data_IF_008875008209
#
_entry.id   IF_008875008209
#
_cell.length_a   1.000
_cell.length_b   1.000
_cell.length_c   1.000
_cell.angle_alpha   90.00
_cell.angle_beta   90.00
_cell.angle_gamma   90.00
#
_symmetry.space_group_name_H-M   'P 1'
#
loop_
_entity.id
_entity.type
_entity.pdbx_description
1 polymer ?
#
# COMPACT_ATOMS: atom_id res chain seq x y z
N UNK A 1 -10.46 -10.64 11.27
CA UNK A 1 -10.57 -9.82 12.26
C UNK A 1 -11.49 -10.66 13.22
N UNK A 2 -12.65 -11.37 13.14
CA UNK A 2 -13.27 -12.51 14.38
C UNK A 2 -12.64 -13.56 14.81
N UNK A 3 -11.28 -13.39 14.40
CA UNK A 3 -10.84 -14.74 15.14
C UNK A 3 -9.38 -14.54 15.92
N UNK A 4 -9.31 -13.10 16.11
CA UNK A 4 -8.58 -12.39 16.92
C UNK A 4 -9.67 -12.53 18.53
N UNK A 5 -8.34 -13.06 19.50
CA UNK A 5 -8.67 -12.61 20.84
C UNK A 5 -8.57 -10.70 20.64
N UNK A 6 -9.46 -10.16 21.84
CA UNK A 6 -9.69 -8.96 22.26
C UNK A 6 -7.71 -8.29 22.43
N UNK A 7 -7.14 -7.98 21.50
CA UNK A 7 -5.92 -7.59 21.87
C UNK A 7 -5.33 -8.08 21.02
N UNK A 8 -5.27 -9.16 20.22
CA UNK A 8 -4.39 -10.14 19.48
C UNK A 8 -4.85 -9.55 17.86
N UNK A 9 -5.05 -8.20 17.30
CA UNK A 9 -5.79 -7.89 16.17
C UNK A 9 -4.44 -7.26 15.06
N UNK A 10 -3.49 -6.75 15.94
CA UNK A 10 -2.42 -6.32 15.26
C UNK A 10 -0.96 -7.49 14.99
N UNK A 11 -0.98 -8.56 15.43
CA UNK A 11 0.00 -9.65 15.42
C UNK A 11 -0.75 -10.41 14.48
N UNK A 12 -1.93 -10.53 14.89
CA UNK A 12 -2.50 -11.88 13.34
C UNK A 12 -2.71 -10.88 12.21
N UNK A 13 -2.82 -9.45 12.12
CA UNK A 13 -2.69 -8.74 10.79
C UNK A 13 -1.25 -8.84 10.29
N UNK A 14 -0.05 -8.65 11.37
CA UNK A 14 1.19 -8.75 10.72
C UNK A 14 1.91 -10.38 10.52
N UNK A 15 1.31 -11.50 10.85
CA UNK A 15 1.19 -12.80 10.41
C UNK A 15 0.68 -13.00 8.82
N UNK A 16 -0.67 -12.37 8.79
CA UNK A 16 -1.03 -12.27 7.27
C UNK A 16 -0.42 -11.75 6.46
N UNK A 17 0.05 -10.80 6.62
CA UNK A 17 0.64 -9.72 5.81
C UNK A 17 2.36 -10.48 5.81
N UNK A 18 3.33 -11.37 6.51
CA UNK A 18 4.14 -11.88 6.99
C UNK A 18 4.17 -13.30 5.69
N UNK A 19 2.84 -13.53 6.14
CA UNK A 19 2.26 -14.77 4.33
C UNK A 19 2.63 -14.59 3.52
N UNK A 20 1.93 -13.28 3.21
CA UNK A 20 1.64 -12.85 1.67
C UNK A 20 3.04 -12.28 1.35
N UNK A 21 3.64 -11.53 2.05
CA UNK A 21 5.27 -11.21 1.36
C UNK A 21 6.21 -12.42 1.12
N UNK A 22 6.07 -13.28 1.96
CA UNK A 22 6.67 -15.03 2.06
C UNK A 22 5.89 -15.17 0.79
N UNK A 23 4.78 -15.56 -0.17
CA UNK A 23 4.47 -16.04 -0.83
C UNK A 23 4.82 -14.98 -2.05
N UNK A 24 4.51 -13.76 -1.99
CA UNK A 24 5.06 -12.99 -3.31
C UNK A 24 6.94 -12.86 -3.66
N UNK A 25 7.70 -13.44 -2.36
CA UNK A 25 9.01 -13.78 -2.55
C UNK A 25 9.12 -15.08 -3.05
N UNK A 26 8.31 -15.85 -2.81
CA UNK A 26 8.05 -17.66 -3.50
C UNK A 26 7.74 -17.40 -4.90
N UNK A 27 6.70 -16.45 -5.24
CA UNK A 27 6.17 -16.63 -6.71
C UNK A 27 7.02 -15.94 -7.69
N UNK A 28 7.67 -14.71 -6.79
CA UNK A 28 9.30 -14.26 -7.93
C UNK A 28 10.30 -14.74 -7.94
N UNK A 29 10.46 -15.84 -7.35
CA UNK A 29 11.56 -16.87 -7.68
C UNK A 29 11.51 -17.70 -8.01
N UNK A 30 10.13 -18.43 -8.30
CA UNK A 30 9.70 -19.57 -9.24
C UNK A 30 9.71 -18.72 -10.36
N UNK A 31 9.17 -17.38 -10.89
CA UNK A 31 9.02 -16.98 -12.26
C UNK A 31 10.65 -16.30 -12.77
N UNK A 32 11.59 -15.96 -11.53
CA UNK A 32 13.27 -16.22 -12.12
C UNK A 32 13.76 -17.37 -12.39
N UNK A 33 13.14 -18.37 -12.06
CA UNK A 33 13.89 -19.38 -12.44
C UNK A 33 13.50 -20.06 -13.78
N UNK A 34 12.05 -20.08 -13.82
CA UNK A 34 11.49 -20.71 -14.61
C UNK A 34 11.70 -19.50 -16.21
N UNK A 35 12.02 -17.98 -15.90
CA UNK A 35 12.48 -17.62 -17.08
C UNK A 35 13.96 -17.60 -17.66
N UNK A 36 14.77 -17.57 -16.40
CA UNK A 36 16.16 -17.72 -16.47
C UNK A 36 16.65 -19.55 -17.13
N UNK A 37 16.18 -20.53 -16.12
CA UNK A 37 16.73 -21.93 -16.34
C UNK A 37 15.69 -22.65 -17.11
N UNK A 38 14.04 -22.67 -16.94
CA UNK A 38 13.54 -23.46 -17.75
C UNK A 38 12.92 -22.99 -18.83
N UNK A 39 13.29 -21.86 -19.63
CA UNK A 39 12.70 -21.10 -20.80
C UNK A 39 11.20 -20.99 -20.49
N UNK A 40 10.55 -20.70 -19.39
CA UNK A 40 9.24 -20.42 -19.68
C UNK A 40 9.01 -19.25 -20.90
N UNK A 41 7.73 -19.54 -21.15
CA UNK A 41 6.79 -18.60 -21.97
C UNK A 41 5.81 -17.66 -20.97
N UNK A 42 5.29 -16.45 -21.41
CA UNK A 42 4.20 -16.32 -21.03
C UNK A 42 3.14 -16.96 -21.11
N UNK A 43 2.67 -18.02 -22.07
CA UNK A 43 1.73 -18.77 -21.92
C UNK A 43 1.92 -19.69 -20.59
N UNK A 44 3.00 -20.03 -20.64
CA UNK A 44 3.43 -21.18 -19.19
C UNK A 44 3.14 -20.42 -18.09
N UNK A 45 3.08 -19.89 -17.98
CA UNK A 45 3.20 -18.47 -16.32
C UNK A 45 1.39 -18.36 -16.63
N UNK A 46 1.03 -18.27 -17.24
CA UNK A 46 -0.54 -17.20 -17.35
C UNK A 46 -1.27 -19.05 -17.17
N UNK A 47 -1.27 -20.07 -17.49
CA UNK A 47 -1.34 -21.71 -17.27
C UNK A 47 -1.29 -22.14 -15.87
N UNK A 48 -0.38 -21.51 -15.32
CA UNK A 48 0.26 -21.82 -13.85
C UNK A 48 -0.93 -20.89 -12.64
N UNK A 49 -0.62 -19.84 -13.48
CA UNK A 49 -1.53 -18.86 -12.66
C UNK A 49 -2.91 -19.08 -12.47
N UNK A 50 -3.37 -19.44 -13.54
CA UNK A 50 -5.10 -20.02 -13.57
C UNK A 50 -5.16 -20.78 -13.01
N UNK A 51 -4.53 -21.98 -13.13
CA UNK A 51 -4.66 -23.66 -12.56
C UNK A 51 -4.25 -23.19 -11.03
N UNK A 52 -3.85 -22.47 -10.24
CA UNK A 52 -3.14 -22.07 -8.91
C UNK A 52 -4.68 -20.76 -8.47
N UNK A 53 -5.42 -19.94 -9.32
CA UNK A 53 -6.48 -19.28 -8.87
C UNK A 53 -7.94 -20.11 -9.05
N UNK A 54 -8.04 -21.26 -9.71
CA UNK A 54 -8.72 -22.25 -9.33
C UNK A 54 -9.04 -22.98 -8.44
N UNK A 55 -8.27 -23.81 -7.93
CA UNK A 55 -7.48 -24.31 -6.83
C UNK A 55 -7.93 -23.69 -5.49
N UNK A 56 -7.53 -21.92 -5.87
CA UNK A 56 -7.99 -20.86 -5.01
C UNK A 56 -9.12 -20.72 -4.52
N UNK A 57 -9.98 -20.83 -5.43
CA UNK A 57 -11.31 -20.38 -5.81
C UNK A 57 -12.29 -22.22 -5.20
N UNK A 58 -11.54 -23.14 -5.32
CA UNK A 58 -12.24 -24.35 -4.66
C UNK A 58 -12.34 -24.69 -3.37
N UNK A 59 -10.59 -24.03 -2.71
CA UNK A 59 -10.57 -23.78 -1.41
C UNK A 59 -11.83 -23.29 -1.22
N UNK A 60 -11.74 -21.63 -1.55
CA UNK A 60 -13.05 -20.68 -0.88
C UNK A 60 -14.20 -20.87 -1.05
N UNK A 61 -15.00 -21.99 -1.85
CA UNK A 61 -16.17 -22.92 -1.87
C UNK A 61 -16.17 -23.67 -0.57
N UNK A 62 -15.34 -24.37 -0.27
CA UNK A 62 -14.78 -24.99 0.70
C UNK A 62 -14.99 -24.45 2.33
N UNK A 63 -14.91 -23.40 2.51
CA UNK A 63 -14.74 -22.36 3.53
C UNK A 63 -16.07 -22.00 4.05
N UNK A 64 -17.08 -22.85 5.10
CA UNK A 64 -17.85 -21.99 5.63
C UNK A 64 -17.88 -20.65 6.17
N UNK A 65 -18.91 -20.22 5.62
CA UNK A 65 -19.08 -18.62 6.45
C UNK A 65 -19.43 -18.65 7.66
N UNK A 66 -18.71 -17.92 8.50
CA UNK A 66 -19.52 -17.52 9.79
C UNK A 66 -20.54 -16.49 9.54
N UNK A 67 -21.48 -16.79 10.26
CA UNK A 67 -22.72 -16.08 10.20
C UNK A 67 -22.17 -14.34 10.88
N UNK A 68 -22.35 -13.57 9.86
CA UNK A 68 -21.79 -12.03 9.99
C UNK A 68 -22.79 -11.68 10.53
N UNK A 69 -22.20 -11.05 11.81
CA UNK A 69 -23.26 -9.93 12.70
C UNK A 69 -23.86 -9.14 11.93
N UNK A 70 -24.79 -8.41 12.09
CA UNK A 70 -25.47 -6.63 10.89
C UNK A 70 -24.09 -6.07 10.69
N UNK A 71 -23.33 -6.00 9.87
CA UNK A 71 -22.74 -5.20 9.35
C UNK A 71 -23.50 -3.87 9.23
N UNK A 72 -23.27 -2.56 10.13
CA UNK A 72 -23.50 -1.74 10.00
C UNK A 72 -23.73 -1.14 8.09
N UNK A 73 -23.70 0.24 8.01
CA UNK A 73 -24.39 0.65 6.54
C UNK A 73 -22.78 0.20 5.84
N UNK A 74 -22.93 0.00 4.96
CA UNK A 74 -21.61 -0.57 3.40
C UNK A 74 -20.89 0.96 3.38
N UNK A 75 -21.81 2.09 3.14
CA UNK A 75 -21.17 3.43 2.96
C UNK A 75 -21.54 4.16 4.60
N UNK A 76 -19.59 4.23 4.61
CA UNK A 76 -19.77 5.46 5.97
C UNK A 76 -19.01 7.06 5.56
N UNK A 77 -20.08 7.45 5.20
CA UNK A 77 -19.58 9.00 4.51
C UNK A 77 -20.26 10.39 5.82
N UNK A 78 -18.92 10.11 6.67
CA UNK A 78 -19.12 11.39 7.60
C UNK A 78 -18.03 12.35 6.96
N UNK A 79 -18.04 13.52 7.20
CA UNK A 79 -17.46 14.87 6.98
C UNK A 79 -15.97 14.54 7.30
N UNK A 80 -15.71 14.53 8.75
CA UNK A 80 -14.65 14.27 9.70
C UNK A 80 -13.86 12.99 8.86
N UNK A 81 -14.19 12.18 7.70
CA UNK A 81 -13.21 11.49 7.17
C UNK A 81 -13.13 11.55 5.77
N UNK A 82 -13.41 13.01 5.27
CA UNK A 82 -13.17 12.88 3.78
C UNK A 82 -11.82 13.36 3.61
N UNK A 83 -10.95 13.74 4.84
CA UNK A 83 -9.28 14.01 4.33
C UNK A 83 -8.87 12.82 4.32
N UNK A 84 -9.59 11.81 5.03
CA UNK A 84 -8.95 10.21 4.91
C UNK A 84 -9.03 9.50 3.52
N UNK A 85 -10.24 10.00 3.06
CA UNK A 85 -10.58 9.42 1.94
C UNK A 85 -10.00 10.09 0.87
N UNK A 86 -9.67 11.55 0.68
CA UNK A 86 -8.93 12.20 0.35
C UNK A 86 -7.25 11.84 -0.19
N UNK A 87 -6.84 11.25 1.44
CA UNK A 87 -5.49 10.72 1.12
C UNK A 87 -5.65 9.34 0.66
N UNK A 88 -6.55 8.52 0.82
CA UNK A 88 -7.02 7.65 0.00
C UNK A 88 -6.71 7.31 -1.77
N UNK A 89 -7.58 8.25 -2.17
CA UNK A 89 -7.81 8.41 -3.30
C UNK A 89 -5.97 9.18 -4.00
N UNK A 90 -5.57 10.07 -3.64
CA UNK A 90 -3.72 10.15 -3.60
C UNK A 90 -3.03 8.55 -3.40
N UNK A 91 -3.11 8.48 -2.38
CA UNK A 91 -2.39 6.69 -2.66
C UNK A 91 -2.90 6.16 -3.79
N UNK A 92 -3.88 5.56 -3.88
CA UNK A 92 -4.65 4.96 -5.43
C UNK A 92 -4.10 5.62 -6.42
N UNK A 93 -4.29 6.51 -6.92
CA UNK A 93 -3.25 6.89 -7.89
C UNK A 93 -2.13 7.07 -8.01
N UNK A 94 -1.19 6.99 -6.99
CA UNK A 94 0.41 7.13 -7.15
C UNK A 94 0.57 5.56 -7.09
N UNK A 95 0.05 4.88 -6.64
CA UNK A 95 0.39 3.32 -6.64
C UNK A 95 0.06 3.07 -7.80
N UNK A 96 -0.51 3.50 -8.84
CA UNK A 96 -1.66 2.76 -10.23
C UNK A 96 -0.13 3.28 -11.09
N UNK A 97 0.13 4.03 -10.79
CA UNK A 97 1.37 5.29 -11.69
C UNK A 97 2.46 3.81 -11.32
N UNK A 98 2.74 3.50 -10.33
CA UNK A 98 4.19 2.71 -10.34
C UNK A 98 3.50 1.19 -10.53
N UNK A 99 2.62 1.00 -10.76
CA UNK A 99 2.54 -0.67 -10.95
C UNK A 99 2.70 -1.17 -12.03
N UNK A 100 1.39 0.00 -12.97
CA UNK A 100 1.56 0.02 -14.45
C UNK A 100 3.21 0.39 -15.12
N UNK A 101 3.32 1.45 -14.88
CA UNK A 101 4.77 2.49 -15.49
C UNK A 101 5.68 2.04 -15.44
N UNK A 102 5.85 1.78 -14.18
CA UNK A 102 7.49 1.41 -13.48
C UNK A 102 8.39 0.64 -14.24
N UNK A 103 7.32 -0.85 -14.11
CA UNK A 103 7.69 -2.20 -15.10
C UNK A 103 7.81 -1.42 -16.44
N UNK A 104 6.96 -1.01 -16.80
CA UNK A 104 7.14 -0.76 -18.33
C UNK A 104 8.22 -0.15 -18.67
N UNK A 105 8.33 0.99 -17.95
CA UNK A 105 9.94 1.74 -18.14
C UNK A 105 11.13 1.29 -17.90
N UNK A 106 10.93 -0.02 -17.38
CA UNK A 106 12.14 -1.17 -16.96
C UNK A 106 12.18 -1.76 -18.48
N UNK A 107 11.19 -2.55 -19.27
CA UNK A 107 11.43 -3.40 -20.21
C UNK A 107 11.20 -2.66 -21.17
N UNK A 108 10.18 -1.53 -21.89
CA UNK A 108 10.50 -0.83 -23.20
C UNK A 108 11.54 0.51 -23.43
N UNK A 109 11.75 0.85 -22.16
CA UNK A 109 13.02 2.15 -22.38
C UNK A 109 14.37 1.56 -21.86
N UNK A 110 13.96 0.66 -21.24
CA UNK A 110 15.70 0.08 -20.93
C UNK A 110 16.04 -1.13 -21.16
N UNK A 111 14.82 -2.09 -21.82
CA UNK A 111 15.41 -3.26 -22.41
C UNK A 111 15.59 -4.26 -21.55
N UNK A 112 15.17 -4.13 -20.18
CA UNK A 112 15.27 -4.82 -19.08
C UNK A 112 14.40 -6.15 -19.66
N UNK A 113 15.07 -7.48 -19.30
CA UNK A 113 13.82 -8.53 -19.16
C UNK A 113 13.61 -9.14 -17.90
N UNK A 114 12.59 -9.65 -18.25
CA UNK A 114 11.65 -10.43 -17.48
C UNK A 114 12.18 -10.53 -16.00
N UNK A 115 13.26 -11.35 -15.92
CA UNK A 115 13.91 -11.58 -14.98
C UNK A 115 14.56 -10.82 -14.11
N UNK A 116 14.87 -9.41 -14.54
CA UNK A 116 14.93 -8.36 -13.92
C UNK A 116 14.36 -7.95 -12.85
N UNK A 117 12.70 -7.70 -13.44
CA UNK A 117 11.73 -7.69 -13.04
C UNK A 117 11.74 -8.33 -11.85
N UNK A 118 11.74 -10.18 -11.85
CA UNK A 118 11.04 -11.11 -10.90
C UNK A 118 12.45 -10.58 -9.79
N UNK A 119 13.47 -10.38 -10.00
CA UNK A 119 14.78 -10.11 -9.24
C UNK A 119 14.43 -8.60 -7.86
N UNK A 120 13.94 -7.87 -8.84
CA UNK A 120 13.56 -6.51 -8.40
C UNK A 120 12.72 -6.73 -6.83
N UNK A 121 11.25 -7.62 -7.70
CA UNK A 121 10.28 -7.50 -6.54
C UNK A 121 10.61 -8.44 -5.89
N UNK A 122 11.83 -9.42 -5.95
CA UNK A 122 12.15 -10.75 -4.70
C UNK A 122 13.10 -9.81 -3.88
N UNK A 123 14.03 -9.11 -4.03
CA UNK A 123 14.34 -7.94 -3.23
C UNK A 123 13.68 -7.00 -2.37
N UNK A 124 12.84 -6.60 -3.01
CA UNK A 124 11.38 -5.81 -2.47
C UNK A 124 10.62 -6.44 -1.62
N UNK A 125 10.10 -7.47 -1.71
CA UNK A 125 9.72 -8.33 -0.59
C UNK A 125 10.67 -8.67 0.20
N UNK A 126 12.15 -8.78 0.41
CA UNK A 126 12.81 -9.17 1.37
C UNK A 126 13.10 -7.91 1.84
N UNK A 127 13.08 -6.38 1.84
CA UNK A 127 13.49 -5.60 2.17
C UNK A 127 12.02 -5.36 3.00
N UNK A 128 10.99 -5.06 2.27
CA UNK A 128 9.44 -5.02 2.81
C UNK A 128 9.41 -5.84 4.36
N UNK A 129 10.07 -7.07 4.68
CA UNK A 129 9.81 -8.16 5.60
C UNK A 129 10.53 -7.30 6.86
N UNK A 130 11.86 -6.83 6.26
CA UNK A 130 12.48 -5.92 7.42
C UNK A 130 11.84 -4.20 7.93
N UNK A 131 11.36 -3.91 6.77
CA UNK A 131 11.26 -2.08 6.86
C UNK A 131 9.85 -2.05 7.42
N UNK A 132 8.77 -3.16 6.96
CA UNK A 132 7.15 -2.98 7.76
C UNK A 132 7.38 -2.90 9.22
N UNK A 133 8.09 -3.38 9.94
CA UNK A 133 8.26 -3.67 11.66
C UNK A 133 8.61 -2.21 12.22
N UNK A 134 9.52 -1.50 11.27
CA UNK A 134 10.83 -0.32 11.65
C UNK A 134 9.62 0.45 11.16
N UNK A 135 8.49 0.36 9.85
CA UNK A 135 7.79 1.74 9.57
C UNK A 135 6.06 1.81 10.63
N UNK A 136 5.95 0.52 11.33
CA UNK A 136 4.67 0.25 12.68
C UNK A 136 5.52 1.34 13.43
N UNK A 137 6.85 0.88 13.94
CA UNK A 137 7.61 1.91 14.86
C UNK A 137 7.61 3.22 15.08
N UNK A 138 7.76 3.65 13.70
CA UNK A 138 7.93 5.13 13.14
C UNK A 138 5.97 5.96 13.06
N UNK A 139 5.12 5.16 13.25
CA UNK A 139 4.32 5.89 12.73
C UNK A 139 3.19 5.70 14.32
N UNK A 140 4.09 4.69 15.70
CA UNK A 140 3.76 4.73 16.80
C UNK A 140 4.38 5.84 17.65
N UNK A 141 6.15 6.12 17.28
CA UNK A 141 6.41 7.37 17.89
C UNK A 141 6.53 8.61 17.09
N UNK A 142 6.61 9.08 15.75
CA UNK A 142 6.71 9.99 15.15
C UNK A 142 5.34 10.37 14.61
N UNK A 143 4.45 9.74 14.70
CA UNK A 143 2.61 9.95 14.43
C UNK A 143 2.47 9.81 12.72
N UNK A 144 1.41 9.45 12.30
CA UNK A 144 0.76 9.23 10.61
C UNK A 144 1.08 10.03 9.93
N UNK A 145 0.92 11.79 10.66
CA UNK A 145 1.76 12.99 10.15
C UNK A 145 3.04 12.99 9.03
N UNK A 146 3.97 12.91 9.99
CA UNK A 146 4.53 13.00 9.84
C UNK A 146 5.48 11.94 8.89
N UNK A 147 5.17 10.79 8.89
CA UNK A 147 5.23 9.42 8.27
C UNK A 147 4.66 10.03 6.91
N UNK A 148 3.24 9.88 6.52
CA UNK A 148 2.82 10.51 5.25
C UNK A 148 3.58 11.69 4.69
N UNK A 149 3.97 12.70 5.04
CA UNK A 149 4.85 14.03 4.84
C UNK A 149 5.99 13.39 4.36
N UNK A 150 6.73 12.36 5.02
CA UNK A 150 8.01 12.27 5.06
C UNK A 150 7.96 11.20 3.29
N UNK A 151 6.81 10.27 3.67
CA UNK A 151 6.21 9.12 2.27
C UNK A 151 6.60 10.79 0.43
N UNK A 152 5.55 11.66 0.85
CA UNK A 152 5.33 12.34 0.21
C UNK A 152 6.73 13.12 -0.42
N UNK A 153 7.70 13.78 0.57
CA UNK A 153 8.66 13.92 0.13
C UNK A 153 10.00 12.97 -0.49
N UNK A 154 9.95 11.64 -0.08
CA UNK A 154 10.45 10.54 -0.84
C UNK A 154 9.88 10.45 -2.29
N UNK A 155 8.30 10.40 -2.21
CA UNK A 155 8.12 10.20 -3.53
C UNK A 155 8.47 10.82 -4.84
N UNK A 156 8.16 12.31 -4.39
CA UNK A 156 8.38 13.49 -5.49
C UNK A 156 10.24 13.03 -6.10
N UNK A 157 11.26 12.55 -4.89
CA UNK A 157 12.44 12.37 -5.60
C UNK A 157 12.60 10.77 -6.36
N UNK A 158 11.64 9.87 -6.13
CA UNK A 158 11.01 8.94 -6.76
C UNK A 158 10.74 9.08 -8.20
N UNK A 159 9.64 10.04 -8.30
CA UNK A 159 8.90 10.29 -9.14
C UNK A 159 9.86 10.98 -10.11
N UNK A 160 10.84 11.71 -9.71
CA UNK A 160 12.00 12.71 -10.65
C UNK A 160 12.78 11.35 -11.08
N UNK A 161 13.23 10.70 -10.48
CA UNK A 161 14.33 9.92 -10.74
C UNK A 161 14.06 9.06 -12.14
N UNK A 162 12.18 8.35 -11.48
CA UNK A 162 11.98 7.49 -12.65
C UNK A 162 11.55 8.25 -14.08
N UNK A 163 11.41 9.48 -13.91
CA UNK A 163 10.82 10.33 -15.34
C UNK A 163 12.06 10.98 -15.93
N UNK A 164 13.42 11.23 -14.87
CA UNK A 164 14.19 12.27 -15.49
C UNK A 164 15.64 11.63 -15.43
N UNK A 165 15.88 10.35 -15.07
CA UNK A 165 17.30 10.36 -15.25
C UNK A 165 17.83 9.62 -16.21
N UNK A 166 16.94 9.07 -17.09
CA UNK A 166 17.75 8.97 -18.74
C UNK A 166 17.92 9.84 -19.24
N UNK A 167 17.17 11.18 -19.45
CA UNK A 167 17.83 12.29 -19.51
C UNK A 167 19.04 13.20 -19.25
N UNK A 168 19.44 12.87 -18.22
CA UNK A 168 20.39 13.37 -17.28
C UNK A 168 21.61 13.42 -17.13
N UNK A 169 21.66 11.60 -16.76
CA UNK A 169 22.70 10.69 -16.42
C UNK A 169 23.19 9.96 -17.60
N UNK A 170 24.18 9.12 -17.72
CA UNK A 170 24.62 8.08 -18.92
C UNK A 170 23.60 6.19 -18.53
N UNK A 171 23.31 6.03 -19.42
CA UNK A 171 22.69 4.64 -19.75
C UNK A 171 22.58 4.02 -18.50
N UNK A 172 23.66 3.52 -18.13
CA UNK A 172 24.02 2.46 -17.58
C UNK A 172 23.69 3.47 -15.48
N UNK A 173 23.93 4.54 -15.19
CA UNK A 173 23.67 5.38 -13.94
C UNK A 173 21.93 5.70 -13.95
N UNK A 174 21.95 5.79 -15.22
CA UNK A 174 20.12 6.16 -15.35
C UNK A 174 19.33 4.74 -14.64
N UNK A 175 19.83 3.78 -15.31
CA UNK A 175 19.74 2.05 -15.03
C UNK A 175 19.36 2.06 -13.35
N UNK A 176 20.46 2.69 -13.47
CA UNK A 176 20.46 1.90 -11.30
C UNK A 176 20.05 2.60 -10.69
N UNK A 177 19.76 4.00 -10.99
CA UNK A 177 18.47 5.00 -10.14
C UNK A 177 17.21 4.38 -10.42
N UNK A 178 16.89 4.21 -11.38
CA UNK A 178 15.75 3.46 -12.24
C UNK A 178 15.18 2.47 -10.96
N UNK A 179 16.17 1.62 -10.74
CA UNK A 179 16.35 0.23 -9.98
C UNK A 179 15.97 0.29 -8.34
N UNK A 180 16.53 1.61 -8.20
CA UNK A 180 16.83 2.12 -6.33
C UNK A 180 15.39 3.11 -6.21
N UNK A 181 15.02 3.80 -7.25
CA UNK A 181 13.24 4.51 -7.53
C UNK A 181 12.85 3.21 -7.41
N UNK A 182 12.62 2.15 -8.01
CA UNK A 182 11.84 1.04 -7.54
C UNK A 182 11.61 -0.05 -6.29
N UNK A 183 12.60 0.11 -6.29
CA UNK A 183 12.74 -0.73 -4.68
C UNK A 183 12.41 0.21 -3.68
N UNK A 184 12.54 1.66 -3.55
CA UNK A 184 12.15 2.55 -2.93
C UNK A 184 10.46 2.81 -3.04
N UNK A 185 9.68 2.51 -4.30
CA UNK A 185 8.40 2.68 -4.10
C UNK A 185 7.75 1.46 -3.52
N UNK A 186 8.36 0.43 -3.90
CA UNK A 186 8.33 -1.06 -3.00
C UNK A 186 7.88 -0.46 -1.44
N UNK A 187 8.78 0.20 -0.99
CA UNK A 187 8.84 0.32 0.50
C UNK A 187 8.12 0.94 0.81
N UNK A 188 7.80 2.33 -0.25
CA UNK A 188 6.88 3.29 0.35
C UNK A 188 4.94 2.55 0.27
N UNK A 189 4.79 1.48 -0.47
CA UNK A 189 3.49 1.22 -0.71
C UNK A 189 2.98 0.63 0.36
N UNK A 190 4.02 0.26 1.86
CA UNK A 190 3.98 -0.62 3.07
C UNK A 190 2.93 1.09 3.93
N UNK A 191 3.55 2.07 3.83
CA UNK A 191 3.09 3.63 4.37
C UNK A 191 1.60 3.81 4.41
N UNK A 192 1.14 2.68 3.62
CA UNK A 192 -0.62 2.35 3.55
C UNK A 192 -1.19 2.51 4.99
N UNK A 193 0.24 1.76 5.92
CA UNK A 193 0.01 1.23 7.27
C UNK A 193 -1.00 2.55 7.92
N UNK A 194 -0.35 3.53 7.63
CA UNK A 194 -0.27 4.71 8.45
C UNK A 194 -1.50 5.65 8.30
N UNK A 195 -2.10 5.18 6.66
CA UNK A 195 -3.34 5.60 6.65
C UNK A 195 -4.34 5.12 7.40
N UNK A 196 -4.31 4.03 7.63
CA UNK A 196 -5.05 2.61 8.12
C UNK A 196 -5.31 3.03 10.11
N UNK A 197 -4.15 3.29 10.12
CA UNK A 197 -3.77 3.71 11.47
C UNK A 197 -4.75 5.24 12.11
N UNK A 198 -4.26 6.18 10.99
CA UNK A 198 -5.38 7.67 10.98
C UNK A 198 -6.71 6.94 10.68
N UNK A 199 -7.10 6.60 10.14
CA UNK A 199 -8.67 6.14 10.21
C UNK A 199 -9.01 5.70 11.46
N UNK A 200 -8.39 4.46 12.28
CA UNK A 200 -8.96 4.09 13.79
C UNK A 200 -8.72 4.97 14.43
N UNK A 201 -8.11 6.13 14.80
CA UNK A 201 -7.91 7.21 15.48
C UNK A 201 -9.07 8.30 14.91
N UNK A 202 -9.17 8.27 13.96
CA UNK A 202 -10.58 9.43 13.84
C UNK A 202 -11.61 8.65 13.91
N UNK A 203 -12.37 7.63 13.99
CA UNK A 203 -13.23 6.96 13.95
C UNK A 203 -14.06 7.39 14.90
N UNK A 204 -15.26 8.01 14.53
CA UNK A 204 -16.69 8.22 15.81
C UNK A 204 -16.96 7.24 16.34
N UNK A 205 -17.22 5.85 15.71
CA UNK A 205 -17.54 4.49 15.97
C UNK A 205 -16.14 3.73 16.33
N UNK A 206 -16.33 2.79 16.65
CA UNK A 206 -15.46 1.49 16.13
C UNK A 206 -15.84 0.57 15.32
N UNK A 207 -17.25 0.61 15.21
CA UNK A 207 -18.21 0.37 13.95
C UNK A 207 -17.83 0.58 12.68
N UNK A 208 -17.41 2.11 12.78
CA UNK A 208 -17.23 2.35 10.97
C UNK A 208 -15.84 2.42 10.36
N UNK A 209 -14.77 2.27 10.88
CA UNK A 209 -13.45 1.47 10.43
C UNK A 209 -13.68 0.83 9.58
N UNK A 210 -14.40 -0.36 9.54
CA UNK A 210 -14.02 -1.65 8.89
C UNK A 210 -14.83 -0.78 7.28
N UNK A 211 -16.17 -0.55 7.75
CA UNK A 211 -16.79 0.16 6.34
C UNK A 211 -16.01 1.12 5.85
N UNK A 212 -15.16 2.40 6.53
CA UNK A 212 -14.73 3.05 5.85
C UNK A 212 -13.47 2.76 4.74
N UNK A 213 -12.67 1.60 5.55
CA UNK A 213 -11.56 1.30 5.24
C UNK A 213 -12.02 0.65 3.59
N UNK A 214 -13.19 0.10 3.67
CA UNK A 214 -13.54 -1.08 2.40
C UNK A 214 -14.19 0.16 1.58
N UNK A 215 -14.73 1.32 1.92
CA UNK A 215 -15.44 2.15 0.82
C UNK A 215 -14.06 2.77 0.01
N UNK A 216 -12.68 3.14 1.32
CA UNK A 216 -12.17 3.95 0.72
C UNK A 216 -11.18 2.95 -0.64
N UNK A 217 -11.25 1.37 -0.09
CA UNK A 217 -10.68 0.51 -1.73
C UNK A 217 -11.65 0.42 -2.40
N UNK A 218 -12.39 0.96 -2.53
CA UNK A 218 -13.17 1.05 -3.42
C UNK A 218 -13.53 2.86 -4.25
N UNK A 219 -12.99 3.40 -3.78
CA UNK A 219 -12.66 5.00 -4.42
C UNK A 219 -11.29 4.72 -4.79
N UNK A 220 -10.49 4.39 -4.55
CA UNK A 220 -9.13 3.65 -4.76
C UNK A 220 -8.89 3.27 -5.76
N UNK A 221 -9.73 2.16 -5.95
CA UNK A 221 -9.61 1.47 -7.76
C UNK A 221 -10.78 2.13 -8.52
N UNK A 222 -11.52 3.39 -8.51
CA UNK A 222 -11.83 3.68 -9.67
C UNK A 222 -10.97 5.22 -10.12
N UNK A 223 -10.48 5.69 -8.76
CA UNK A 223 -9.33 6.79 -9.07
C UNK A 223 -7.65 5.99 -10.03
N UNK A 224 -7.65 5.12 -9.03
CA UNK A 224 -6.73 3.92 -9.68
C UNK A 224 -7.03 3.44 -11.42
N UNK A 225 -8.05 3.41 -12.13
CA UNK A 225 -8.53 3.01 -13.21
C UNK A 225 -8.64 4.28 -14.13
N UNK A 226 -8.78 4.98 -13.80
CA UNK A 226 -8.84 6.79 -14.48
C UNK A 226 -7.08 7.31 -14.88
N UNK A 227 -6.36 6.58 -13.78
CA UNK A 227 -5.04 7.20 -14.14
C UNK A 227 -4.39 6.31 -15.06
N UNK A 228 -4.39 4.68 -14.40
CA UNK A 228 -4.49 4.06 -15.58
C UNK A 228 -4.62 4.22 -17.36
N UNK A 229 -5.51 4.63 -17.57
CA UNK A 229 -6.37 5.16 -18.97
C UNK A 229 -5.60 6.21 -18.99
N UNK A 230 -5.87 7.41 -18.52
CA UNK A 230 -5.01 8.84 -18.44
C UNK A 230 -3.22 8.74 -18.52
N UNK A 231 -2.99 7.72 -17.89
CA UNK A 231 -1.56 7.96 -18.16
C UNK A 231 -0.99 6.87 -19.13
N UNK A 232 -1.78 5.79 -19.82
CA UNK A 232 -1.34 5.75 -21.32
C UNK A 232 -1.41 5.92 -22.47
N UNK A 233 -2.65 7.08 -22.08
CA UNK A 233 -2.59 8.23 -23.28
C UNK A 233 -1.85 9.44 -23.07
N UNK A 234 -1.50 10.13 -22.15
CA UNK A 234 -0.09 10.85 -21.74
C UNK A 234 1.21 10.13 -22.22
N UNK A 235 1.52 8.95 -22.15
CA UNK A 235 3.15 8.26 -22.19
C UNK A 235 2.67 8.22 -23.86
N UNK A 236 1.51 7.58 -24.48
CA UNK A 236 1.74 7.66 -26.16
C UNK A 236 1.81 8.81 -27.06
N UNK A 237 1.44 9.76 -26.31
CA UNK A 237 1.03 11.74 -26.70
C UNK A 237 2.28 12.38 -25.81
N UNK A 238 2.96 12.56 -25.43
CA UNK A 238 4.40 12.63 -24.89
C UNK A 238 5.30 12.70 -24.13
N UNK A 239 4.88 11.49 -24.01
CA UNK A 239 6.02 10.45 -23.36
C UNK A 239 5.66 9.97 -21.86
N UNK A 240 6.80 9.08 -21.07
CA UNK A 240 6.64 8.58 -19.70
C UNK A 240 6.78 9.26 -18.83
N UNK A 241 7.63 10.71 -18.90
CA UNK A 241 8.14 11.70 -18.29
C UNK A 241 6.85 12.36 -17.88
N UNK A 242 5.98 12.57 -18.35
CA UNK A 242 5.01 13.10 -18.05
C UNK A 242 3.80 12.47 -17.05
N UNK A 243 4.25 11.54 -17.53
CA UNK A 243 2.88 10.45 -16.32
C UNK A 243 3.59 10.50 -15.12
N UNK A 244 5.33 10.43 -14.72
CA UNK A 244 6.06 10.38 -13.59
C UNK A 244 5.81 11.71 -13.01
N UNK A 245 5.43 13.12 -13.97
CA UNK A 245 5.47 14.10 -13.49
C UNK A 245 4.12 14.43 -12.65
N UNK A 246 3.21 13.65 -13.02
CA UNK A 246 1.67 13.28 -12.45
C UNK A 246 1.93 13.06 -11.09
N UNK A 247 2.34 12.27 -11.42
CA UNK A 247 3.30 11.37 -9.68
C UNK A 247 3.63 12.73 -8.81
N UNK A 248 4.93 13.53 -9.02
CA UNK A 248 5.54 14.33 -8.62
C UNK A 248 4.09 15.65 -7.97
N UNK A 249 2.81 15.77 -8.57
CA UNK A 249 2.19 16.87 -8.90
C UNK A 249 1.27 16.09 -7.54
N UNK A 250 1.00 14.62 -7.47
CA UNK A 250 0.51 14.01 -6.67
C UNK A 250 0.67 13.96 -5.25
N UNK A 251 1.99 13.55 -5.42
CA UNK A 251 3.13 13.87 -4.26
C UNK A 251 3.23 14.85 -3.54
N UNK A 252 2.80 15.98 -4.08
CA UNK A 252 3.16 17.51 -3.54
C UNK A 252 1.67 17.93 -2.85
N UNK A 253 0.40 17.09 -3.49
CA UNK A 253 -1.05 17.64 -3.08
C UNK A 253 -0.92 16.92 -1.91
N UNK A 254 -0.78 15.45 -1.75
CA UNK A 254 -0.89 14.03 -0.35
C UNK A 254 0.22 14.97 0.79
N UNK A 255 1.47 15.56 0.74
CA UNK A 255 2.51 16.38 1.30
C UNK A 255 1.59 17.26 1.91
N UNK A 256 0.85 18.38 1.41
CA UNK A 256 -0.20 19.36 1.79
C UNK A 256 -1.28 18.88 2.26
N UNK A 257 -1.79 18.10 1.96
CA UNK A 257 -2.77 17.43 2.87
C UNK A 257 -2.51 16.31 3.72
N UNK A 258 -1.10 15.68 3.82
CA UNK A 258 -0.87 14.95 5.25
C UNK A 258 -0.79 16.12 6.33
N UNK A 259 -0.23 17.40 5.92
CA UNK A 259 -0.33 18.23 6.72
C UNK A 259 -1.37 18.88 7.44
N UNK A 260 -2.62 18.61 6.78
CA UNK A 260 -3.82 19.23 7.89
C UNK A 260 -4.25 17.44 8.65
N UNK A 261 -3.83 16.70 8.57
CA UNK A 261 -4.09 15.62 9.83
C UNK A 261 -3.70 16.36 11.17
N UNK A 262 -4.60 16.21 11.72
CA UNK A 262 -4.93 16.82 13.05
C UNK A 262 -4.50 15.62 13.98
N UNK A 263 -3.44 15.29 14.86
CA UNK A 263 -3.50 14.01 15.90
C UNK A 263 -4.51 14.46 16.93
N UNK A 264 -5.81 13.73 16.95
CA UNK A 264 -6.42 14.33 18.27
C UNK A 264 -5.53 13.35 19.07
N UNK A 265 -5.44 14.49 20.31
CA UNK A 265 -4.74 13.97 21.56
C UNK A 265 -5.00 12.57 21.46
N UNK A 266 -4.41 11.61 22.60
CA UNK A 266 -5.31 10.33 22.68
C UNK A 266 -6.03 10.78 23.63
N UNK A 267 -7.88 10.03 23.44
CA UNK A 267 -8.11 10.02 24.00
C UNK A 267 -7.49 8.80 24.70
N UNK A 268 -7.34 9.59 26.20
CA UNK A 268 -7.01 8.12 27.45
C UNK A 268 -8.34 7.52 27.60
N UNK A 269 -9.01 6.18 27.12
CA UNK A 269 -10.02 5.63 27.64
C UNK A 269 -10.10 6.10 29.35
N UNK A 270 -11.65 6.41 29.42
CA UNK A 270 -12.46 6.30 30.73
C UNK A 270 -11.57 5.53 31.68
N UNK A 271 -11.13 4.45 31.44
CA UNK A 271 -10.56 3.85 32.69
C UNK A 271 -9.95 4.67 34.10
N UNK A 272 -9.28 5.79 33.67
CA UNK A 272 -8.86 6.78 34.77
C UNK A 272 -10.27 7.41 35.84
N UNK A 273 -10.93 7.38 34.83
CA UNK A 273 -12.43 7.74 35.73
C UNK A 273 -13.42 6.67 36.92
N UNK A 274 -13.13 5.12 36.26
CA UNK A 274 -13.45 4.03 37.13
C UNK A 274 -12.36 3.79 38.41
N UNK A 275 -11.67 4.25 38.35
CA UNK A 275 -10.21 4.04 39.58
C UNK A 275 -10.59 5.49 40.44
N UNK A 276 -11.08 6.17 40.18
CA UNK A 276 -11.70 7.79 41.26
C UNK A 276 -13.14 6.91 41.97
N UNK A 277 -13.90 6.25 41.35
CA UNK A 277 -15.31 6.16 41.82
C UNK A 277 -15.22 5.16 42.56
N UNK A 278 -14.18 3.99 42.38
CA UNK A 278 -13.91 3.15 43.00
C UNK A 278 -13.66 2.89 44.93
N UNK A 279 -13.31 3.96 44.68
CA UNK A 279 -12.31 4.15 46.25
C UNK A 279 -13.49 4.57 47.33
N UNK A 280 -14.20 5.34 46.78
CA UNK A 280 -15.07 6.09 47.84
C UNK A 280 -16.20 5.63 48.41
N UNK A 281 -16.76 4.27 47.97
CA UNK A 281 -18.04 3.70 48.79
C UNK A 281 -17.52 2.56 49.75
N UNK A 282 -16.19 2.64 50.16
CA UNK A 282 -16.04 1.33 51.68
C UNK A 282 -15.52 1.76 52.80
N UNK A 283 -15.84 2.59 53.30
CA UNK A 283 -16.18 4.03 54.42
C UNK A 283 -17.13 3.67 54.61
N UNK A 284 -18.51 3.33 55.25
CA UNK A 284 -19.18 3.66 56.58
C UNK A 284 -20.21 2.49 56.53
#
# INVERSE_FOLDING_TARGET
MELAEKGQAGTRLGQLNSLRNFAAIIGSFIVFLGFKYLKFTFNITFTITAILLCLAAILFFRMEPKPRHKQGSFLVVHKEYNLYYFLSILFGSRKQIFITFAPWVLVTIFKQPTQTMATLLMVGGIIGIFFQPLLGKMIDTLGEKKVLEAESVVLVFVCLGYGFARFILPEKAALIVTFICFLLDQVLMSVNMARATYMNKIALTPEDVQPALTFSVSIDHVFSISIALLGGLIWNTFGYQYVFLIGVLIAVINFFAARRIKTPELHQPALAQMTVHGISSSDS
#
